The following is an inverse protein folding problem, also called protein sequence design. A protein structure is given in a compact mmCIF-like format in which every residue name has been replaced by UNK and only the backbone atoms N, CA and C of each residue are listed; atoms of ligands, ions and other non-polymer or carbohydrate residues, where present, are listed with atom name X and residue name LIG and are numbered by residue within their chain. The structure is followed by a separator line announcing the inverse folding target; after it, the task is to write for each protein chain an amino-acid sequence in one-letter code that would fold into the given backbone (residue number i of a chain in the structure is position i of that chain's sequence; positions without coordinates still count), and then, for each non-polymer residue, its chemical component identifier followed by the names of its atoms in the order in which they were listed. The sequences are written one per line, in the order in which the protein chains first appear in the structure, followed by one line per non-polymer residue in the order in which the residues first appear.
data_IF_935951572968
#
_entry.id   IF_935951572968
#
_cell.length_a   1.000
_cell.length_b   1.000
_cell.length_c   1.000
_cell.angle_alpha   90.00
_cell.angle_beta   90.00
_cell.angle_gamma   90.00
#
_symmetry.space_group_name_H-M   'P 1'
#
loop_
_entity.id
_entity.type
_entity.pdbx_description
1 polymer ?
#
# COMPACT_ATOMS: atom_id res chain seq x y z
N UNK A 1 10.83 -5.57 21.04
CA UNK A 1 9.79 -5.07 20.29
C UNK A 1 10.24 -4.35 19.14
N UNK A 2 10.56 -4.36 17.88
CA UNK A 2 11.24 -3.53 17.18
C UNK A 2 9.60 -2.71 16.20
N UNK A 3 9.87 -1.53 16.46
CA UNK A 3 8.81 -0.82 15.47
C UNK A 3 9.92 0.13 14.25
N UNK A 4 9.36 -0.31 12.73
CA UNK A 4 10.63 0.05 11.72
C UNK A 4 9.34 1.28 11.41
N UNK A 5 9.65 2.56 11.36
CA UNK A 5 9.54 3.70 10.59
C UNK A 5 9.94 3.68 8.99
N UNK A 6 9.17 3.66 8.39
CA UNK A 6 9.39 4.32 6.47
C UNK A 6 8.92 5.49 5.84
N UNK A 7 10.03 6.45 5.49
CA UNK A 7 9.92 7.93 4.76
C UNK A 7 8.83 8.52 6.13
N UNK A 8 9.81 8.62 7.09
CA UNK A 8 9.29 10.01 7.85
C UNK A 8 9.71 11.28 7.73
N UNK A 9 8.26 12.04 8.12
CA UNK A 9 7.99 13.40 7.74
C UNK A 9 7.86 13.73 8.82
N UNK A 10 7.29 15.81 8.75
CA UNK A 10 7.05 16.39 9.80
C UNK A 10 6.74 15.95 10.94
N UNK A 11 5.40 15.37 10.64
CA UNK A 11 4.12 14.83 11.31
C UNK A 11 3.86 13.32 11.50
N UNK A 12 3.98 12.28 10.22
CA UNK A 12 3.90 11.37 10.30
C UNK A 12 5.23 10.20 9.70
N UNK A 13 4.86 9.17 9.44
CA UNK A 13 5.47 7.96 8.74
C UNK A 13 4.60 7.87 7.37
N UNK A 14 5.25 7.59 6.32
CA UNK A 14 4.94 7.12 5.09
C UNK A 14 4.00 5.42 5.49
N UNK A 15 4.73 4.58 6.14
CA UNK A 15 4.50 3.42 6.41
C UNK A 15 5.34 3.22 8.06
N UNK A 16 4.69 2.32 8.94
CA UNK A 16 4.88 1.74 9.81
C UNK A 16 4.80 -0.12 9.78
N UNK A 17 5.90 -0.24 10.02
CA UNK A 17 6.13 -2.12 10.32
C UNK A 17 5.84 -2.51 11.74
N UNK A 18 5.31 -3.20 11.84
CA UNK A 18 5.41 -4.25 13.18
C UNK A 18 4.50 -4.95 13.72
N UNK A 19 5.37 -6.45 14.24
CA UNK A 19 4.21 -7.48 14.44
C UNK A 19 4.11 -8.05 12.80
N UNK A 20 4.96 -8.67 11.83
CA UNK A 20 4.41 -8.38 10.68
C UNK A 20 3.62 -7.96 9.88
N UNK A 21 3.24 -6.85 10.13
CA UNK A 21 1.91 -5.97 9.74
C UNK A 21 2.71 -4.76 8.97
N UNK A 22 2.72 -4.44 8.08
CA UNK A 22 3.15 -3.10 7.44
C UNK A 22 1.70 -1.79 7.44
N UNK A 23 1.54 -0.91 8.18
CA UNK A 23 0.60 0.13 8.27
C UNK A 23 0.94 1.51 7.44
N UNK A 24 0.18 1.66 6.30
CA UNK A 24 0.13 2.79 5.41
C UNK A 24 -0.96 3.86 6.27
N UNK A 25 0.48 5.18 5.66
CA UNK A 25 -0.39 6.15 6.34
C UNK A 25 -1.15 6.36 4.93
N UNK A 26 -2.46 7.91 4.76
CA UNK A 26 -3.20 7.89 3.89
C UNK A 26 -2.34 8.46 2.61
N UNK A 27 -2.17 7.77 1.39
CA UNK A 27 -1.80 8.04 0.49
C UNK A 27 -2.34 9.05 -0.47
N UNK A 28 -2.10 10.49 -0.73
CA UNK A 28 -2.72 10.99 -1.61
C UNK A 28 -1.13 11.44 -3.01
N UNK A 29 -2.46 11.60 -4.34
CA UNK A 29 -1.24 12.02 -5.18
C UNK A 29 -0.52 12.68 -5.31
N UNK A 30 1.08 12.96 -5.90
CA UNK A 30 2.02 13.94 -5.85
C UNK A 30 1.52 14.95 -6.80
N UNK A 31 0.90 14.76 -7.47
CA UNK A 31 0.21 15.76 -8.92
C UNK A 31 -1.08 15.98 -8.34
N UNK A 32 -1.58 17.09 -7.74
CA UNK A 32 -2.66 17.07 -8.04
C UNK A 32 -3.70 17.65 -9.01
N UNK A 33 -3.35 17.89 -10.52
CA UNK A 33 -4.13 18.03 -11.56
C UNK A 33 -4.14 17.24 -12.22
N UNK A 34 -4.02 15.95 -12.15
CA UNK A 34 -4.50 15.11 -12.84
C UNK A 34 -6.09 14.53 -12.11
N UNK A 35 -7.00 13.76 -12.95
CA UNK A 35 -8.01 13.54 -12.32
C UNK A 35 -8.08 12.31 -11.31
N UNK A 36 -9.50 11.73 -11.35
CA UNK A 36 -9.48 10.59 -10.15
C UNK A 36 -8.71 9.68 -10.43
N UNK A 37 -8.89 8.95 -11.78
CA UNK A 37 -8.38 7.80 -12.31
C UNK A 37 -6.53 8.15 -12.27
N UNK A 38 -6.10 9.19 -12.66
CA UNK A 38 -4.49 9.52 -12.77
C UNK A 38 -4.17 9.75 -11.67
N UNK A 39 -5.10 9.92 -10.56
CA UNK A 39 -4.34 10.37 -9.17
C UNK A 39 -4.90 9.43 -8.02
N UNK A 40 -5.48 7.89 -8.23
CA UNK A 40 -5.50 6.95 -8.01
C UNK A 40 -4.40 6.00 -8.26
N UNK A 41 -3.83 6.04 -9.83
CA UNK A 41 -2.82 5.65 -10.27
C UNK A 41 -1.74 5.62 -9.91
N UNK A 42 -1.66 7.12 -9.57
CA UNK A 42 -0.16 7.95 -8.51
C UNK A 42 -0.08 7.16 -6.86
N UNK A 43 -1.07 7.01 -6.53
CA UNK A 43 -1.14 6.62 -5.17
C UNK A 43 -0.71 5.05 -5.21
N UNK A 44 -1.35 4.55 -6.01
CA UNK A 44 -0.73 3.09 -6.04
C UNK A 44 0.34 3.05 -6.05
N UNK A 45 1.17 3.45 -7.47
CA UNK A 45 2.50 3.73 -7.23
C UNK A 45 3.25 4.10 -6.52
N UNK A 46 2.78 4.71 -5.70
CA UNK A 46 3.42 5.19 -4.19
C UNK A 46 3.40 3.99 -2.94
N UNK A 47 2.24 3.52 -2.78
CA UNK A 47 1.67 2.06 -2.35
C UNK A 47 2.79 1.14 -2.70
N UNK A 48 3.19 0.88 -3.40
CA UNK A 48 3.89 0.00 -4.23
C UNK A 48 5.11 0.27 -3.64
N UNK A 49 5.82 1.30 -3.57
CA UNK A 49 7.12 1.59 -3.18
C UNK A 49 7.15 1.80 -2.10
N UNK A 50 6.07 2.25 -1.40
CA UNK A 50 6.24 1.73 0.54
C UNK A 50 6.30 0.70 1.08
N UNK A 51 5.40 -0.13 0.03
CA UNK A 51 5.43 -2.08 0.54
C UNK A 51 7.14 -2.57 -0.15
N UNK A 52 7.33 -2.13 -1.37
CA UNK A 52 8.78 -2.64 -1.68
C UNK A 52 9.56 -2.11 -0.47
N UNK A 53 9.64 -1.10 0.16
CA UNK A 53 10.77 -0.38 0.98
C UNK A 53 10.40 -1.28 2.49
N UNK A 54 9.63 -1.64 2.46
CA UNK A 54 8.40 -2.60 3.99
C UNK A 54 9.57 -3.91 4.22
N UNK A 55 9.64 -4.64 3.06
CA UNK A 55 10.08 -6.25 2.36
C UNK A 55 8.95 -6.40 2.07
N UNK A 56 7.70 -6.05 1.61
CA UNK A 56 6.57 -7.04 1.21
C UNK A 56 6.07 -6.44 -0.40
N UNK A 57 4.91 -7.03 -0.95
CA UNK A 57 4.38 -6.40 -1.97
C UNK A 57 2.84 -6.36 -1.78
N UNK A 58 2.25 -6.02 -2.62
CA UNK A 58 0.44 -5.68 -3.05
C UNK A 58 0.05 -7.02 -2.37
N UNK A 59 0.58 -8.32 -2.88
CA UNK A 59 -0.40 -9.48 -2.61
C UNK A 59 -0.17 -10.01 -1.37
N UNK A 60 0.46 -9.19 -0.38
CA UNK A 60 0.30 -9.46 0.93
C UNK A 60 -0.86 -8.28 1.75
N UNK A 61 -1.39 -7.20 0.91
CA UNK A 61 -2.58 -6.63 1.13
C UNK A 61 -3.62 -6.98 2.08
N UNK A 62 -4.06 -6.64 3.40
CA UNK A 62 -4.72 -7.47 3.84
C UNK A 62 -6.21 -6.58 3.71
N UNK A 63 -5.96 -5.56 3.96
CA UNK A 63 -7.55 -4.64 4.01
C UNK A 63 -6.95 -3.05 3.34
N UNK A 64 -8.17 -2.42 2.80
CA UNK A 64 -7.80 -1.17 2.19
C UNK A 64 -8.64 -0.59 2.31
N UNK A 65 -8.79 1.09 2.59
CA UNK A 65 -9.56 2.21 2.58
C UNK A 65 -9.55 3.03 1.38
N UNK A 66 -9.99 3.33 0.82
CA UNK A 66 -10.24 4.01 -0.26
C UNK A 66 -11.42 5.33 0.24
N UNK A 67 -10.95 7.04 0.62
CA UNK A 67 -11.98 8.00 0.34
C UNK A 67 -11.91 8.68 -0.36
N UNK A 68 -13.16 8.83 -0.70
CA UNK A 68 -14.09 9.55 -2.52
C UNK A 68 -13.83 11.40 -1.76
N UNK A 69 -13.34 12.14 -2.63
CA UNK A 69 -14.05 13.42 -1.65
C UNK A 69 -15.53 13.82 -2.82
N UNK A 70 -15.47 12.79 -4.03
CA UNK A 70 -16.77 12.49 -4.60
C UNK A 70 -17.19 11.20 -5.24
N UNK A 71 -18.50 10.49 -4.42
CA UNK A 71 -18.71 9.23 -5.11
C UNK A 71 -19.11 9.46 -6.59
N UNK A 72 -18.70 10.46 -7.20
CA UNK A 72 -19.31 10.00 -8.72
C UNK A 72 -17.44 9.60 -9.40
N UNK A 73 -16.76 9.92 -8.45
CA UNK A 73 -15.19 9.55 -9.16
C UNK A 73 -15.15 7.53 -8.79
N UNK A 74 -16.19 7.58 -8.28
CA UNK A 74 -15.72 5.73 -7.77
C UNK A 74 -15.60 4.73 -9.03
N UNK A 75 -16.26 4.96 -10.21
CA UNK A 75 -15.61 4.12 -11.58
C UNK A 75 -14.45 4.20 -11.48
N UNK A 76 -13.92 5.49 -12.09
CA UNK A 76 -12.81 5.97 -11.98
C UNK A 76 -11.53 5.83 -11.39
N UNK A 77 -11.99 5.48 -10.11
CA UNK A 77 -11.12 4.97 -8.56
C UNK A 77 -10.99 3.43 -9.43
N UNK A 78 -12.10 2.98 -9.80
CA UNK A 78 -11.57 1.74 -10.14
C UNK A 78 -11.48 0.76 -11.12
N UNK A 79 -11.12 1.78 -12.28
CA UNK A 79 -10.41 1.63 -13.34
C UNK A 79 -8.85 1.26 -12.79
N UNK A 80 -8.84 2.41 -12.26
CA UNK A 80 -7.17 2.01 -11.72
C UNK A 80 -6.15 0.82 -10.87
N UNK A 81 -7.64 0.95 -10.24
CA UNK A 81 -7.56 -0.43 -9.12
C UNK A 81 -7.75 -2.02 -9.46
N UNK A 82 -8.75 -1.44 -11.08
CA UNK A 82 -8.43 -3.08 -11.71
C UNK A 82 -7.06 -3.27 -12.70
N UNK A 83 -6.49 -2.34 -13.03
CA UNK A 83 -5.48 -2.11 -13.86
C UNK A 83 -4.40 -3.04 -12.83
N UNK A 84 -4.13 -2.42 -11.72
CA UNK A 84 -3.33 -2.65 -10.57
C UNK A 84 -3.21 -3.79 -9.92
N UNK A 85 -4.30 -4.60 -9.16
CA UNK A 85 -4.52 -5.45 -8.55
C UNK A 85 -3.95 -6.52 -9.27
N UNK A 86 -3.50 -7.69 -8.25
CA UNK A 86 -3.87 -8.98 -8.97
C UNK A 86 -4.99 -9.82 -8.47
N UNK A 87 -5.49 -10.20 -9.51
CA UNK A 87 -7.08 -10.55 -8.90
C UNK A 87 -7.04 -12.00 -8.37
N UNK A 88 -5.72 -12.19 -7.99
CA UNK A 88 -5.51 -13.65 -7.50
C UNK A 88 -5.60 -13.28 -6.07
N UNK A 89 -5.54 -12.00 -5.27
CA UNK A 89 -4.58 -12.10 -4.21
C UNK A 89 -5.20 -10.14 -3.89
N UNK A 90 -7.13 -10.76 -3.54
CA UNK A 90 -7.79 -9.49 -3.47
C UNK A 90 -7.82 -9.50 -1.80
N UNK A 91 -7.37 -7.60 -1.36
CA UNK A 91 -7.82 -7.22 0.11
C UNK A 91 -9.25 -7.29 0.18
N UNK A 92 -9.68 -7.47 1.47
CA UNK A 92 -10.60 -6.82 1.81
C UNK A 92 -10.90 -5.05 1.47
N UNK A 93 -12.16 -4.31 1.12
CA UNK A 93 -11.64 -2.81 0.88
C UNK A 93 -12.99 -2.20 0.91
N UNK A 94 -12.94 -1.37 1.59
CA UNK A 94 -14.17 -0.60 1.75
C UNK A 94 -14.06 1.30 1.16
N UNK A 95 -14.74 1.79 0.50
CA UNK A 95 -14.84 3.00 -0.50
C UNK A 95 -15.88 3.71 0.43
N UNK A 96 -15.80 5.10 0.87
CA UNK A 96 -16.47 6.04 1.43
C UNK A 96 -16.20 7.27 0.87
N UNK A 97 -17.04 7.89 0.49
CA UNK A 97 -16.98 9.64 0.57
C UNK A 97 -16.58 10.69 1.92
N UNK A 98 -15.74 11.16 1.53
CA UNK A 98 -15.11 11.60 2.72
C UNK A 98 -14.11 13.48 2.34
N UNK A 99 -14.64 14.07 3.04
CA UNK A 99 -13.69 15.59 2.78
C UNK A 99 -12.07 15.57 2.39
N UNK A 100 -11.59 15.72 1.67
CA UNK A 100 -10.30 15.65 2.07
C UNK A 100 -9.67 16.67 2.20
N UNK A 101 -7.91 16.73 2.95
CA UNK A 101 -7.72 17.67 3.57
C UNK A 101 -7.16 18.85 2.44
N UNK A 102 -7.07 18.26 0.93
CA UNK A 102 -6.33 19.63 0.20
C UNK A 102 -7.92 19.37 -1.17
N UNK A 103 -8.51 20.30 -1.39
CA UNK A 103 -9.34 19.96 -1.87
C UNK A 103 -8.90 19.53 -3.44
N UNK A 104 -8.11 20.33 -4.27
CA UNK A 104 -7.56 19.29 -5.24
C UNK A 104 -7.17 17.82 -5.43
N UNK A 105 -7.15 17.38 -4.31
CA UNK A 105 -6.89 15.64 -4.02
C UNK A 105 -8.59 15.23 -4.43
N UNK A 106 -8.87 14.25 -4.95
CA UNK A 106 -10.47 13.49 -5.15
C UNK A 106 -10.16 12.48 -4.82
N UNK A 107 -8.94 11.31 -4.12
CA UNK A 107 -8.72 10.19 -3.84
C UNK A 107 -7.80 10.34 -2.87
N UNK A 108 -7.82 9.73 -1.42
CA UNK A 108 -7.03 9.02 -0.20
C UNK A 108 -7.08 7.42 -0.34
N UNK A 109 -5.95 6.71 -0.40
CA UNK A 109 -6.14 5.50 0.18
C UNK A 109 -4.79 5.08 0.99
N UNK A 110 -5.60 4.09 2.23
CA UNK A 110 -4.38 3.42 2.96
C UNK A 110 -4.71 2.47 3.52
N UNK A 111 -4.04 1.20 4.20
CA UNK A 111 -4.30 0.15 4.30
C UNK A 111 -3.10 -0.42 4.74
N UNK A 112 -3.83 -1.61 5.23
CA UNK A 112 -2.70 -2.42 6.37
C UNK A 112 -2.00 -3.92 5.19
N UNK A 113 -0.58 -4.43 5.32
CA UNK A 113 -0.38 -5.60 4.57
C UNK A 113 0.82 -6.69 5.97
N UNK A 114 0.43 -7.59 5.42
CA UNK A 114 1.28 -8.53 5.97
C UNK A 114 2.37 -8.32 5.41
N UNK A 115 3.71 -8.72 6.30
CA UNK A 115 4.82 -9.24 5.80
C UNK A 115 4.96 -10.71 5.30
N UNK A 116 5.86 -11.03 4.29
CA UNK A 116 5.80 -12.34 3.79
C UNK A 116 6.62 -13.56 5.02
N UNK A 117 6.25 -14.20 5.13
CA UNK A 117 6.88 -15.06 5.94
C UNK A 117 8.74 -15.60 6.20
N UNK A 118 9.09 -15.41 7.03
CA UNK A 118 10.51 -15.97 7.11
C UNK A 118 10.58 -17.18 6.49
N UNK A 119 10.92 -17.40 5.52
CA UNK A 119 11.25 -19.08 5.14
C UNK A 119 12.22 -19.39 5.33
N UNK A 120 12.36 -20.84 6.59
CA UNK A 120 13.75 -20.98 7.16
C UNK A 120 14.84 -21.32 5.92
N UNK A 121 15.99 -20.63 5.81
CA UNK A 121 16.77 -21.05 4.93
C UNK A 121 16.88 -22.63 4.51
N UNK A 122 16.61 -22.93 3.36
CA UNK A 122 17.22 -24.18 2.99
C UNK A 122 18.23 -25.30 3.55
N UNK A 123 18.53 -25.70 4.29
CA UNK A 123 19.58 -26.27 5.01
C UNK A 123 20.48 -26.69 3.65
N UNK A 124 21.65 -25.45 4.01
CA UNK A 124 22.78 -26.32 3.47
C UNK A 124 23.16 -27.43 3.22
N UNK A 125 23.63 -27.60 2.40
CA UNK A 125 23.79 -29.49 2.15
C UNK A 125 25.41 -29.64 3.31
N UNK A 126 25.35 -30.16 4.78
CA UNK A 126 26.63 -30.08 5.11
C UNK A 126 27.53 -30.41 4.25
N UNK A 127 28.49 -29.46 4.78
CA UNK A 127 29.50 -29.33 4.07
C UNK A 127 30.45 -30.18 3.89
N UNK A 128 30.43 -31.30 2.70
CA UNK A 128 31.31 -32.64 3.08
C UNK A 128 32.47 -32.68 4.01
N UNK A 129 32.14 -33.16 5.18
CA UNK A 129 33.38 -33.61 6.19
C UNK A 129 34.90 -34.15 4.97
N UNK A 130 34.16 -34.52 3.86
CA UNK A 130 35.10 -35.51 3.10
C UNK A 130 35.89 -34.70 1.71
N UNK A 131 35.08 -33.44 1.81
CA UNK A 131 35.80 -32.60 0.50
C UNK A 131 37.50 -32.39 0.77
#
# INVERSE_FOLDING_TARGET
MNIRRIAPEARLSGAVVHNMAVYLAGQVADNPAGDAEQQAADILRQIDALLNEAGTDKTYLLSVQIFLADMGDFAAVNRAWDAWLDPRHKPARAAVEARLADPAWRVEITGIAALPPILPRPAQPAESQFA
#
